data_IF_633709375453
#
_entry.id   IF_633709375453
#
_cell.length_a   1.000
_cell.length_b   1.000
_cell.length_c   1.000
_cell.angle_alpha   90.00
_cell.angle_beta   90.00
_cell.angle_gamma   90.00
#
_symmetry.space_group_name_H-M   'P 1'
#
loop_
_entity.id
_entity.type
_entity.pdbx_description
1 polymer ?
#
# COMPACT_ATOMS: atom_id res chain seq x y z
N UNK A 1 1.25 -22.08 10.44
CA UNK A 1 2.30 -21.21 10.06
C UNK A 1 1.70 -21.39 8.46
N UNK A 2 0.73 -22.06 7.37
CA UNK A 2 0.56 -21.74 6.25
C UNK A 2 -0.13 -21.04 5.59
N UNK A 3 -1.20 -20.38 6.58
CA UNK A 3 -2.05 -19.08 6.28
C UNK A 3 -1.16 -17.43 5.87
N UNK A 4 -0.41 -17.41 6.82
CA UNK A 4 0.66 -16.19 6.78
C UNK A 4 1.50 -16.34 5.29
N UNK A 5 1.89 -17.41 5.08
CA UNK A 5 2.62 -17.97 3.65
C UNK A 5 1.42 -17.38 2.46
N UNK A 6 0.30 -17.82 2.47
CA UNK A 6 -0.45 -17.80 1.34
C UNK A 6 -0.86 -16.05 0.64
N UNK A 7 -1.06 -15.32 2.30
CA UNK A 7 -1.86 -14.39 2.42
C UNK A 7 -0.30 -13.47 1.93
N UNK A 8 0.77 -13.58 2.41
CA UNK A 8 2.03 -12.45 1.30
C UNK A 8 2.55 -12.68 -0.27
N UNK A 9 1.94 -14.46 -0.64
CA UNK A 9 1.68 -14.25 -1.89
C UNK A 9 0.75 -13.14 -3.04
N UNK A 10 -0.84 -13.06 -2.36
CA UNK A 10 -1.41 -12.35 -2.94
C UNK A 10 -1.17 -10.95 -2.95
N UNK A 11 -0.51 -10.17 -1.52
CA UNK A 11 -0.47 -9.15 -1.50
C UNK A 11 1.13 -8.49 -2.38
N UNK A 12 2.19 -9.68 -2.65
CA UNK A 12 2.87 -9.19 -3.60
C UNK A 12 3.23 -9.23 -4.72
N UNK A 13 1.53 -9.48 -5.07
CA UNK A 13 0.76 -9.81 -6.87
C UNK A 13 0.27 -8.56 -6.84
N UNK A 14 -0.63 -7.88 -5.78
CA UNK A 14 -1.55 -6.82 -5.67
C UNK A 14 -0.93 -5.56 -6.76
N UNK A 15 -1.81 -5.61 -7.99
CA UNK A 15 -0.74 -4.22 -8.65
C UNK A 15 -1.50 -2.72 -8.20
N UNK A 16 -2.75 -2.86 -7.35
CA UNK A 16 -3.25 -1.79 -6.88
C UNK A 16 -3.96 -1.80 -5.55
N UNK A 17 -3.99 -0.15 -4.93
CA UNK A 17 -4.44 -0.30 -3.54
C UNK A 17 -6.06 0.92 -3.95
N UNK A 18 -6.75 0.25 -2.94
CA UNK A 18 -8.28 1.30 -2.78
C UNK A 18 -8.29 2.22 -1.66
N UNK A 19 -8.25 2.99 -1.98
CA UNK A 19 -8.66 4.36 -0.96
C UNK A 19 -9.49 4.27 0.20
N UNK A 20 -9.41 3.87 1.64
CA UNK A 20 -10.65 3.69 1.99
C UNK A 20 -11.66 5.07 2.26
N UNK A 21 -11.15 6.54 1.85
CA UNK A 21 -11.94 7.57 1.65
C UNK A 21 -12.69 7.96 0.64
N UNK A 22 -11.79 7.85 -0.35
CA UNK A 22 -12.88 8.07 -1.91
C UNK A 22 -12.46 7.08 -2.16
N UNK A 23 -12.53 5.72 -1.91
CA UNK A 23 -12.94 4.53 -2.69
C UNK A 23 -12.42 4.59 -4.21
N UNK A 24 -11.65 5.57 -4.42
CA UNK A 24 -10.49 5.35 -5.68
C UNK A 24 -9.22 4.18 -5.83
N UNK A 25 -9.38 3.88 -7.14
CA UNK A 25 -8.75 2.73 -7.07
C UNK A 25 -7.10 3.09 -7.96
N UNK A 26 -6.10 3.12 -6.94
CA UNK A 26 -4.70 3.19 -7.76
C UNK A 26 -3.92 2.65 -7.61
N UNK A 27 -2.66 2.78 -8.44
CA UNK A 27 -1.66 1.67 -8.95
C UNK A 27 -0.96 1.62 -7.46
N UNK A 28 -0.31 0.70 -7.04
CA UNK A 28 0.88 1.09 -6.08
C UNK A 28 2.08 1.26 -6.49
N UNK A 29 2.07 1.67 -7.89
CA UNK A 29 3.31 2.30 -7.98
C UNK A 29 3.47 3.70 -8.03
N UNK A 30 2.17 4.29 -8.04
CA UNK A 30 1.47 5.62 -7.80
C UNK A 30 1.60 6.36 -6.29
N UNK A 31 1.47 5.27 -5.10
CA UNK A 31 1.53 4.97 -3.78
C UNK A 31 2.80 5.53 -3.61
N UNK A 32 3.95 4.31 -3.87
CA UNK A 32 4.98 4.51 -3.72
C UNK A 32 6.08 5.65 -4.00
N UNK A 33 5.79 6.20 -5.39
CA UNK A 33 6.13 7.33 -6.21
C UNK A 33 6.31 8.06 -5.27
N UNK A 34 5.08 8.58 -4.72
CA UNK A 34 4.62 9.88 -3.80
C UNK A 34 5.28 9.90 -2.16
N UNK A 35 5.54 8.20 -1.59
CA UNK A 35 6.10 8.20 -0.58
C UNK A 35 8.08 8.54 -0.73
N UNK A 36 7.98 7.86 -2.20
CA UNK A 36 9.60 8.41 -2.65
C UNK A 36 9.85 9.87 -3.00
N UNK A 37 9.02 10.09 -3.16
CA UNK A 37 9.19 11.80 -3.52
C UNK A 37 9.29 13.07 -2.17
N UNK A 38 8.33 12.13 -1.56
CA UNK A 38 8.16 13.25 -0.28
C UNK A 38 9.29 13.18 1.21
N UNK A 39 9.42 11.14 1.34
CA UNK A 39 10.28 11.33 2.25
C UNK A 39 12.04 10.56 1.68
N UNK A 40 11.83 10.43 0.36
CA UNK A 40 13.07 9.63 -0.04
C UNK A 40 13.24 8.45 -0.38
N UNK A 41 14.32 7.87 -0.86
CA UNK A 41 14.55 6.49 -1.82
C UNK A 41 14.16 5.70 -0.58
N UNK A 42 14.35 5.68 0.59
CA UNK A 42 14.60 4.79 1.69
C UNK A 42 13.28 4.26 2.56
N UNK A 43 12.33 4.82 1.60
CA UNK A 43 10.51 4.78 1.65
C UNK A 43 10.24 3.37 1.41
N UNK A 44 9.52 2.45 2.16
CA UNK A 44 9.09 1.35 2.42
C UNK A 44 8.16 1.13 1.03
N UNK A 45 8.17 0.32 0.51
CA UNK A 45 7.26 -0.51 0.13
C UNK A 45 5.54 -0.49 0.41
N UNK A 46 4.51 -0.23 0.21
CA UNK A 46 2.97 0.04 0.48
C UNK A 46 2.48 -1.88 0.62
N UNK A 47 3.17 -2.71 -0.14
CA UNK A 47 2.85 -3.96 -0.03
C UNK A 47 3.56 -4.75 1.36
N UNK A 48 4.33 -4.06 1.22
CA UNK A 48 5.40 -4.57 2.19
C UNK A 48 4.79 -4.10 4.23
N UNK A 49 4.60 -2.62 4.02
CA UNK A 49 4.08 -1.93 4.70
C UNK A 49 2.92 -2.39 5.48
N UNK A 50 2.26 -2.91 4.03
CA UNK A 50 0.75 -3.38 4.71
C UNK A 50 0.76 -4.81 5.50
N UNK A 51 1.77 -5.63 5.10
CA UNK A 51 1.83 -6.80 5.60
C UNK A 51 1.84 -7.08 7.09
N UNK A 52 2.85 -5.64 7.88
CA UNK A 52 3.61 -5.28 8.61
C UNK A 52 2.73 -4.40 9.74
N UNK A 53 1.59 -4.76 10.30
CA UNK A 53 0.92 -3.81 11.38
C UNK A 53 1.92 -2.13 12.41
N UNK A 54 3.52 -3.58 12.42
CA UNK A 54 4.19 -2.67 13.13
C UNK A 54 4.71 -1.30 11.67
N UNK A 55 5.05 -1.21 10.68
CA UNK A 55 5.22 -0.34 10.04
C UNK A 55 4.58 1.00 10.46
N UNK A 56 4.41 1.97 11.14
CA UNK A 56 3.67 2.82 10.81
C UNK A 56 3.90 4.24 9.74
N UNK A 57 4.25 3.62 8.89
CA UNK A 57 5.30 4.66 7.37
C UNK A 57 4.02 5.52 7.13
N UNK A 58 3.84 6.97 6.77
CA UNK A 58 2.32 7.24 6.09
C UNK A 58 3.45 7.02 4.75
N UNK A 59 1.50 6.72 4.27
CA UNK A 59 1.41 6.24 2.43
C UNK A 59 0.19 7.15 2.06
N UNK A 60 0.33 8.23 1.49
CA UNK A 60 -0.89 9.36 0.65
C UNK A 60 -1.42 9.17 -0.08
N UNK A 61 -2.92 8.89 -0.48
CA UNK A 61 -3.35 8.94 -1.39
C UNK A 61 -3.20 9.59 -2.49
N UNK A 62 -3.26 9.13 -4.11
CA UNK A 62 -2.87 10.37 -5.38
C UNK A 62 -3.96 10.88 -5.39
N UNK A 63 -4.95 10.74 -5.44
CA UNK A 63 -6.56 10.97 -5.61
C UNK A 63 -6.93 12.03 -4.83
N UNK A 64 -7.02 11.47 -3.11
CA UNK A 64 -7.87 12.58 -2.35
C UNK A 64 -6.56 13.26 -1.30
N UNK A 65 -5.41 12.42 -1.55
CA UNK A 65 -4.47 13.18 -1.04
C UNK A 65 -3.80 13.07 0.72
N UNK A 66 -5.02 12.40 1.23
CA UNK A 66 -5.55 11.81 2.39
C UNK A 66 -3.84 10.60 2.97
N UNK A 67 -3.41 10.84 3.68
CA UNK A 67 -2.60 10.29 4.50
C UNK A 67 -2.76 8.76 5.06
N UNK A 68 -2.63 7.65 5.29
CA UNK A 68 -3.20 6.51 5.77
C UNK A 68 -1.62 5.38 6.36
N UNK A 69 -1.80 4.56 7.46
CA UNK A 69 -0.69 3.42 7.67
C UNK A 69 -1.57 2.62 6.29
N UNK A 70 0.15 2.09 5.70
CA UNK A 70 -0.34 0.69 5.17
C UNK A 70 -1.05 -0.55 5.24
N UNK A 71 -1.12 -0.84 6.34
CA UNK A 71 -2.09 -2.12 7.07
C UNK A 71 -3.21 -0.95 6.82
N UNK A 72 -3.85 0.02 7.02
CA UNK A 72 -5.26 0.43 6.45
C UNK A 72 -5.94 0.20 5.20
N UNK A 73 -4.95 0.74 4.19
CA UNK A 73 -5.75 0.33 2.74
C UNK A 73 -5.89 -0.57 2.45
N UNK A 74 -6.43 -1.16 1.36
CA UNK A 74 -7.07 -2.28 0.75
C UNK A 74 -6.23 -2.36 -0.50
N UNK A 75 -5.16 -3.71 -0.33
CA UNK A 75 -4.44 -4.01 -1.45
C UNK A 75 -5.39 -5.08 -2.40
N UNK A 76 -5.60 -4.88 -3.76
CA UNK A 76 -6.26 -5.34 -4.56
C UNK A 76 -5.57 -5.58 -6.26
N UNK A 77 -5.82 -7.04 -6.37
CA UNK A 77 -5.60 -7.20 -7.70
C UNK A 77 -6.23 -7.09 -8.94
N UNK A 78 -6.29 -6.13 -9.89
CA UNK A 78 -6.60 -6.04 -11.17
C UNK A 78 -6.64 -7.71 -12.00
N UNK A 79 -7.83 -8.19 -12.41
CA UNK A 79 -7.48 -9.47 -13.24
C UNK A 79 -7.89 -9.19 -13.93
#
# INVERSE_FOLDING_TARGET
MALKLLQSKKYKRSTHVLCPSCNEKSTVEEWNDIAIKTYGENSPDIRHAALDKKISFPFQCPKCYMGYSAYLVKLVNCK
#
